data_IF_630595192056
#
_entry.id   IF_630595192056
#
_cell.length_a   1.000
_cell.length_b   1.000
_cell.length_c   1.000
_cell.angle_alpha   90.00
_cell.angle_beta   90.00
_cell.angle_gamma   90.00
#
_symmetry.space_group_name_H-M   'P 1'
#
loop_
_entity.id
_entity.type
_entity.pdbx_description
1 polymer ?
#
# COMPACT_ATOMS: atom_id res chain seq x y z
N UNK A 1 44.66 -28.38 -4.66
CA UNK A 1 43.51 -27.69 -4.07
C UNK A 1 43.23 -26.16 -4.70
N UNK A 2 42.48 -26.04 -5.55
CA UNK A 2 41.97 -25.16 -6.10
C UNK A 2 41.47 -23.92 -5.64
N UNK A 3 41.82 -22.47 -5.00
CA UNK A 3 41.58 -21.87 -4.32
C UNK A 3 41.09 -20.54 -4.75
N UNK A 4 40.08 -20.61 -5.82
CA UNK A 4 39.96 -19.35 -6.85
C UNK A 4 38.13 -19.27 -6.90
N UNK A 5 37.68 -20.70 -6.60
CA UNK A 5 35.86 -20.28 -6.46
C UNK A 5 35.18 -19.93 -5.66
N UNK A 6 35.95 -18.70 -4.38
CA UNK A 6 35.41 -17.78 -3.41
C UNK A 6 35.70 -16.40 -3.36
N UNK A 7 35.56 -16.35 -4.70
CA UNK A 7 35.45 -14.33 -4.86
C UNK A 7 34.11 -14.83 -5.03
N UNK A 8 33.19 -14.29 -3.95
CA UNK A 8 32.20 -14.07 -4.03
C UNK A 8 32.08 -12.50 -4.56
N UNK A 9 31.78 -12.19 -5.55
CA UNK A 9 31.51 -11.25 -6.34
C UNK A 9 30.85 -10.10 -5.39
N UNK A 10 31.66 -9.12 -4.64
CA UNK A 10 30.84 -7.62 -4.06
C UNK A 10 29.99 -7.00 -4.67
N UNK A 11 29.75 -7.59 -5.72
CA UNK A 11 28.50 -7.37 -6.67
C UNK A 11 26.87 -8.25 -6.58
N UNK A 12 27.51 -9.37 -6.26
CA UNK A 12 26.51 -10.54 -5.56
C UNK A 12 25.85 -10.15 -4.27
N UNK A 13 26.31 -9.59 -3.75
CA UNK A 13 26.15 -9.08 -1.81
C UNK A 13 24.84 -8.19 -2.09
N UNK A 14 25.30 -7.17 -3.10
CA UNK A 14 24.92 -6.05 -2.97
C UNK A 14 23.17 -6.15 -3.63
N UNK A 15 23.61 -7.49 -5.11
CA UNK A 15 22.45 -7.44 -6.17
C UNK A 15 21.10 -8.20 -4.92
N UNK A 16 21.95 -9.11 -4.30
CA UNK A 16 20.96 -9.72 -2.61
C UNK A 16 20.40 -8.63 -2.27
N UNK A 17 20.95 -7.92 -1.11
CA UNK A 17 20.52 -6.80 -0.78
C UNK A 17 20.26 -5.47 -1.32
N UNK A 18 19.74 -5.01 -2.45
CA UNK A 18 19.18 -4.05 -3.19
C UNK A 18 17.43 -5.00 -4.08
N UNK A 19 17.49 -6.42 -3.74
CA UNK A 19 16.55 -7.27 -4.00
C UNK A 19 16.00 -7.18 -2.91
N UNK A 20 16.03 -7.05 -1.84
CA UNK A 20 15.42 -7.38 -0.24
C UNK A 20 14.84 -6.20 0.03
N UNK A 21 15.29 -4.76 -0.43
CA UNK A 21 14.62 -3.76 0.36
C UNK A 21 13.93 -2.37 -0.42
N UNK A 22 12.73 -3.33 -1.20
CA UNK A 22 11.70 -2.18 -1.61
C UNK A 22 10.66 -3.77 -0.91
N UNK A 23 10.45 -3.08 0.15
CA UNK A 23 8.86 -3.82 0.97
C UNK A 23 8.26 -2.60 0.30
N UNK A 24 6.86 -2.75 -0.74
CA UNK A 24 5.94 -2.15 -0.90
C UNK A 24 5.18 -2.26 0.27
N UNK A 25 5.39 -1.23 1.32
CA UNK A 25 4.34 -1.81 2.63
C UNK A 25 2.57 -2.05 2.40
N UNK A 26 2.04 -2.73 2.40
CA UNK A 26 0.34 -3.25 2.33
C UNK A 26 -0.03 -2.33 2.86
N UNK A 27 -0.49 -1.28 1.79
CA UNK A 27 -1.47 -0.59 1.30
C UNK A 27 -2.56 -0.92 1.76
N UNK A 28 -3.25 -1.15 2.91
CA UNK A 28 -5.26 -1.20 3.35
C UNK A 28 -6.00 0.09 2.56
N UNK A 29 -5.61 1.09 2.26
CA UNK A 29 -6.58 2.42 1.97
C UNK A 29 -7.46 1.94 0.86
N UNK A 30 -6.99 0.98 -0.34
CA UNK A 30 -7.68 1.03 -1.28
C UNK A 30 -8.97 -0.20 -1.25
N UNK A 31 -8.37 -1.35 -0.45
CA UNK A 31 -9.20 -2.00 -0.19
C UNK A 31 -10.32 -1.83 1.10
N UNK A 32 -10.11 -0.72 1.97
CA UNK A 32 -11.16 -0.15 2.54
C UNK A 32 -12.07 1.03 1.50
N UNK A 33 -11.74 1.73 0.66
CA UNK A 33 -12.04 1.96 -0.06
C UNK A 33 -13.13 1.67 -1.43
N UNK A 34 -12.67 0.47 -1.42
CA UNK A 34 -13.85 -0.43 -2.53
C UNK A 34 -14.80 -0.60 -1.38
N UNK A 35 -14.32 -1.34 -0.40
CA UNK A 35 -15.71 -1.92 0.58
C UNK A 35 -16.80 -0.72 1.04
N UNK A 36 -15.76 0.42 1.16
CA UNK A 36 -16.83 1.35 1.20
C UNK A 36 -17.87 1.99 0.14
N UNK A 37 -17.41 2.13 -1.26
CA UNK A 37 -18.08 1.88 -2.15
C UNK A 37 -19.17 0.68 -2.60
N UNK A 38 -18.72 -0.46 -2.06
CA UNK A 38 -19.84 -1.62 -2.22
C UNK A 38 -21.06 -1.10 -1.42
N UNK A 39 -20.42 -0.58 -0.17
CA UNK A 39 -21.99 -0.37 0.90
C UNK A 39 -22.70 0.62 0.14
N UNK A 40 -22.01 1.57 -0.26
CA UNK A 40 -22.23 2.75 -1.13
C UNK A 40 -23.60 2.66 -1.74
N UNK A 41 -23.06 1.97 -3.01
CA UNK A 41 -23.60 1.42 -3.98
C UNK A 41 -24.87 0.68 -3.72
N UNK A 42 -24.62 -0.67 -2.81
CA UNK A 42 -25.58 -1.50 -1.73
C UNK A 42 -26.93 -0.28 -1.24
N UNK A 43 -25.63 0.56 -0.04
CA UNK A 43 -27.10 1.46 0.55
C UNK A 43 -27.97 2.67 -0.29
N UNK A 44 -27.63 2.92 -1.30
CA UNK A 44 -28.21 4.08 -2.41
C UNK A 44 -29.15 2.96 -2.63
N UNK A 45 -29.51 1.72 -2.71
CA UNK A 45 -30.40 1.20 -3.27
C UNK A 45 -31.03 0.36 -2.01
N UNK A 46 -30.67 0.43 -0.80
CA UNK A 46 -31.65 -0.25 0.32
C UNK A 46 -31.76 0.82 1.07
N UNK A 47 -31.48 2.19 1.88
CA UNK A 47 -31.96 2.94 2.47
C UNK A 47 -30.91 3.93 2.48
N UNK A 48 -31.48 5.33 2.08
CA UNK A 48 -30.74 6.60 2.40
C UNK A 48 -29.59 6.73 3.71
N UNK A 49 -29.96 6.03 4.93
CA UNK A 49 -29.16 6.24 5.79
C UNK A 49 -27.73 5.61 5.45
N UNK A 50 -27.78 4.53 5.20
CA UNK A 50 -26.63 3.49 4.96
C UNK A 50 -25.88 3.84 3.39
N UNK A 51 -26.63 4.71 2.74
CA UNK A 51 -25.45 5.50 1.85
C UNK A 51 -24.94 6.63 2.40
N UNK A 52 -24.96 7.01 3.23
CA UNK A 52 -24.47 8.04 3.91
C UNK A 52 -23.42 7.71 4.95
N UNK A 53 -23.65 6.39 5.25
CA UNK A 53 -22.42 5.90 6.26
C UNK A 53 -21.63 5.66 5.34
N UNK A 54 -21.67 4.88 4.11
CA UNK A 54 -20.95 4.24 3.17
C UNK A 54 -20.15 5.57 2.35
N UNK A 55 -20.56 7.00 2.22
CA UNK A 55 -20.00 7.95 1.53
C UNK A 55 -19.00 8.64 3.39
N UNK A 56 -19.30 8.25 4.62
CA UNK A 56 -18.42 8.67 5.24
C UNK A 56 -17.26 7.94 5.28
N UNK A 57 -17.28 6.66 4.97
CA UNK A 57 -16.03 5.73 5.13
C UNK A 57 -15.22 5.82 4.13
N UNK A 58 -15.90 5.85 2.81
CA UNK A 58 -15.13 6.44 1.30
C UNK A 58 -13.94 7.96 1.64
N UNK A 59 -14.63 8.85 2.09
CA UNK A 59 -14.18 10.32 2.53
C UNK A 59 -12.71 9.71 3.52
N UNK A 60 -13.35 9.23 4.61
CA UNK A 60 -12.19 8.62 5.75
C UNK A 60 -10.88 7.80 4.49
N UNK A 61 -11.64 6.94 3.78
CA UNK A 61 -10.52 6.26 3.29
C UNK A 61 -9.52 6.60 1.92
N UNK A 62 -10.09 7.59 1.38
CA UNK A 62 -9.64 8.59 0.98
C UNK A 62 -8.47 9.63 1.50
N UNK A 63 -9.03 9.70 2.87
CA UNK A 63 -8.21 11.00 3.50
C UNK A 63 -7.16 10.25 4.40
N UNK A 64 -7.07 8.66 4.95
CA UNK A 64 -6.00 8.40 5.18
C UNK A 64 -4.70 7.96 4.40
N UNK A 65 -5.99 7.45 3.32
CA UNK A 65 -4.48 6.98 2.20
C UNK A 65 -3.96 8.44 0.93
N UNK A 66 -4.66 9.58 1.10
CA UNK A 66 -3.99 10.84 0.63
C UNK A 66 -3.00 10.87 2.17
N UNK A 67 -2.78 10.86 3.03
CA UNK A 67 -1.89 11.24 4.10
C UNK A 67 -0.70 10.31 4.06
N UNK A 68 -1.20 8.96 3.94
CA UNK A 68 -0.36 7.44 3.73
C UNK A 68 0.57 8.03 2.32
N UNK A 69 0.03 8.20 1.03
CA UNK A 69 0.83 8.77 0.36
C UNK A 69 1.68 10.14 0.63
N UNK A 70 0.89 11.27 1.08
CA UNK A 70 1.92 12.08 1.61
C UNK A 70 2.96 12.30 2.26
N UNK A 71 2.99 10.43 3.23
CA UNK A 71 3.84 10.99 4.27
C UNK A 71 4.92 10.38 3.27
N UNK A 72 4.78 9.15 2.71
CA UNK A 72 5.87 8.30 2.04
C UNK A 72 6.44 9.15 1.30
N UNK A 73 6.08 10.73 0.34
CA UNK A 73 6.93 11.67 -0.28
C UNK A 73 8.06 12.30 0.26
N UNK A 74 7.21 12.51 1.33
CA UNK A 74 8.17 13.39 2.79
C UNK A 74 9.60 12.89 3.00
N UNK A 75 9.32 11.66 3.03
CA UNK A 75 10.46 10.53 3.54
C UNK A 75 11.42 10.50 2.32
N UNK A 76 11.41 10.76 1.13
CA UNK A 76 12.41 11.07 0.23
C UNK A 76 13.14 12.09 0.72
N UNK A 77 15.03 11.72 0.41
CA UNK A 77 15.93 12.97 0.78
C UNK A 77 16.32 13.68 -0.68
#
# INVERSE_FOLDING_TARGET
>A
MNQEELQESPEQENLEQELTEQEIEPTYAPAALAMGITFMLWGILTHWSMSLIGAAVIVGAIWSWMNEIRNSWSETP
#
